data_IF_923646096358
#
_entry.id   IF_923646096358
#
_cell.length_a   1.000
_cell.length_b   1.000
_cell.length_c   1.000
_cell.angle_alpha   90.00
_cell.angle_beta   90.00
_cell.angle_gamma   90.00
#
_symmetry.space_group_name_H-M   'P 1'
#
loop_
_entity.id
_entity.type
_entity.pdbx_description
1 polymer ?
#
# COMPACT_ATOMS: atom_id res chain seq x y z
N UNK A 1 -3.55 22.93 13.84
CA UNK A 1 -4.26 22.45 15.04
C UNK A 1 -3.85 20.79 15.43
N UNK A 2 -4.09 20.90 16.65
CA UNK A 2 -3.77 19.23 17.11
C UNK A 2 -5.06 18.81 17.62
N UNK A 3 -5.11 17.45 17.05
CA UNK A 3 -6.00 16.85 17.65
C UNK A 3 -5.68 16.28 18.85
N UNK A 4 -7.38 16.44 20.34
CA UNK A 4 -7.10 15.81 21.45
C UNK A 4 -6.72 14.57 21.28
N UNK A 5 -6.45 13.92 22.37
CA UNK A 5 -6.71 12.52 22.46
C UNK A 5 -8.17 11.74 22.34
N UNK A 6 -9.01 12.54 22.61
CA UNK A 6 -10.50 11.52 22.32
C UNK A 6 -10.81 12.09 20.92
N UNK A 7 -10.42 13.24 20.22
CA UNK A 7 -10.86 13.26 18.74
C UNK A 7 -9.85 12.24 18.12
N UNK A 8 -8.48 12.17 18.19
CA UNK A 8 -7.81 11.24 17.73
C UNK A 8 -8.79 10.05 17.88
N UNK A 9 -8.82 9.74 18.97
CA UNK A 9 -9.80 8.04 19.42
C UNK A 9 -11.03 8.05 18.44
N UNK A 10 -11.63 9.07 18.53
CA UNK A 10 -13.22 9.10 17.87
C UNK A 10 -12.48 8.71 15.99
N UNK A 11 -12.01 9.62 15.75
CA UNK A 11 -11.74 9.58 14.28
C UNK A 11 -11.19 8.18 13.84
N UNK A 12 -10.22 7.86 14.27
CA UNK A 12 -9.27 6.12 14.65
C UNK A 12 -10.96 5.22 14.37
N UNK A 13 -11.51 5.14 15.63
CA UNK A 13 -12.97 4.67 15.75
C UNK A 13 -13.64 4.46 14.93
N UNK A 14 -14.13 5.76 13.98
CA UNK A 14 -15.05 6.13 12.93
C UNK A 14 -14.46 5.17 11.84
N UNK A 15 -12.93 5.30 11.63
CA UNK A 15 -12.48 4.67 10.47
C UNK A 15 -12.80 2.91 10.39
N UNK A 16 -12.76 2.40 11.78
CA UNK A 16 -12.91 1.06 11.80
C UNK A 16 -14.53 0.61 11.70
N UNK A 17 -15.34 1.38 12.37
CA UNK A 17 -16.50 0.54 12.42
C UNK A 17 -17.69 1.71 11.74
N UNK A 18 -17.23 2.81 10.82
CA UNK A 18 -17.98 3.82 10.12
C UNK A 18 -19.38 4.02 10.45
N UNK A 19 -19.63 4.27 11.80
CA UNK A 19 -20.81 4.77 12.25
C UNK A 19 -20.28 5.65 13.40
N UNK A 20 -20.55 7.08 13.30
CA UNK A 20 -19.80 8.39 14.02
C UNK A 20 -20.43 8.10 15.67
N UNK A 21 -21.72 7.50 15.86
CA UNK A 21 -21.98 7.70 17.18
C UNK A 21 -21.38 6.65 17.81
N UNK A 22 -21.14 5.43 17.41
CA UNK A 22 -20.62 4.32 18.17
C UNK A 22 -19.21 4.79 18.07
N UNK A 23 -18.30 5.02 17.24
CA UNK A 23 -17.07 6.10 17.04
C UNK A 23 -16.70 6.64 18.37
N UNK A 24 -17.51 7.66 18.69
CA UNK A 24 -17.92 8.36 20.13
C UNK A 24 -18.32 7.63 21.26
N UNK A 25 -19.01 6.63 20.96
CA UNK A 25 -18.67 5.77 22.15
C UNK A 25 -17.52 5.37 22.44
N UNK A 26 -17.37 5.04 21.91
CA UNK A 26 -16.19 3.95 21.98
C UNK A 26 -15.13 5.07 22.06
N UNK A 27 -14.42 6.02 21.87
CA UNK A 27 -13.25 6.98 22.16
C UNK A 27 -13.56 7.44 23.67
N UNK A 28 -14.88 7.22 24.34
CA UNK A 28 -15.40 7.80 25.49
C UNK A 28 -16.16 9.62 25.98
N UNK A 29 -16.65 9.36 25.21
CA UNK A 29 -17.86 10.51 24.88
C UNK A 29 -19.14 9.75 25.94
N UNK A 30 -19.62 10.43 26.14
CA UNK A 30 -21.07 9.71 27.25
C UNK A 30 -21.99 9.52 26.45
N UNK A 31 -22.76 8.45 26.52
CA UNK A 31 -23.58 7.87 25.76
C UNK A 31 -24.71 9.00 25.95
N UNK A 32 -25.55 9.78 26.61
CA UNK A 32 -26.19 11.06 26.11
C UNK A 32 -25.59 12.05 24.70
N UNK A 33 -24.62 12.46 25.10
CA UNK A 33 -24.19 13.18 23.90
C UNK A 33 -23.06 12.72 22.65
N UNK A 34 -23.35 11.39 22.47
CA UNK A 34 -22.11 10.31 21.70
C UNK A 34 -22.90 11.09 20.26
N UNK A 35 -24.34 11.37 20.09
CA UNK A 35 -25.06 11.65 18.76
C UNK A 35 -24.27 12.64 18.10
N UNK A 36 -24.58 13.68 19.68
CA UNK A 36 -24.11 15.38 19.00
C UNK A 36 -22.71 15.78 18.52
N UNK A 37 -22.13 14.84 19.70
CA UNK A 37 -20.27 14.94 19.68
C UNK A 37 -20.23 14.54 18.22
N UNK A 38 -20.78 13.05 17.79
CA UNK A 38 -20.09 12.97 16.70
C UNK A 38 -20.48 13.57 15.61
N UNK A 39 -21.44 13.91 15.36
CA UNK A 39 -22.04 15.21 13.96
C UNK A 39 -21.00 16.21 14.76
N UNK A 40 -20.50 16.97 15.47
CA UNK A 40 -19.83 18.03 15.83
C UNK A 40 -18.73 17.76 14.87
N UNK A 41 -18.09 16.56 15.43
CA UNK A 41 -16.69 16.42 15.25
C UNK A 41 -16.54 15.75 13.90
N UNK A 42 -17.24 15.42 13.33
CA UNK A 42 -17.27 14.99 11.69
C UNK A 42 -16.90 16.77 10.93
N UNK A 43 -17.81 17.85 11.50
CA UNK A 43 -17.70 19.22 10.98
C UNK A 43 -16.81 19.77 11.24
N UNK A 44 -16.11 19.13 11.94
CA UNK A 44 -14.77 20.30 12.32
C UNK A 44 -13.51 19.45 11.44
N UNK A 45 -12.67 20.86 10.34
CA UNK A 45 -12.15 20.47 9.27
C UNK A 45 -10.99 19.80 10.07
N UNK A 46 -10.22 19.35 11.02
CA UNK A 46 -9.26 19.49 11.84
C UNK A 46 -9.09 17.59 11.90
N UNK A 47 -10.41 17.28 11.95
CA UNK A 47 -10.65 15.59 12.28
C UNK A 47 -11.37 15.49 11.26
N UNK A 48 -12.10 15.77 10.16
CA UNK A 48 -12.31 15.59 8.80
C UNK A 48 -10.49 15.37 7.82
N UNK A 49 -9.83 15.62 8.15
CA UNK A 49 -8.72 15.90 7.21
C UNK A 49 -7.74 14.87 7.89
N UNK A 50 -8.06 14.89 8.98
CA UNK A 50 -6.96 13.65 9.76
C UNK A 50 -7.73 12.06 9.08
N UNK A 51 -8.97 12.16 9.46
CA UNK A 51 -9.94 11.04 8.43
C UNK A 51 -9.36 10.87 7.10
N UNK A 52 -9.54 11.97 6.55
CA UNK A 52 -9.22 11.58 5.29
C UNK A 52 -8.14 10.93 4.67
N UNK A 53 -6.66 11.89 5.70
CA UNK A 53 -5.76 11.40 5.39
C UNK A 53 -5.51 10.12 5.69
N UNK A 54 -5.82 9.53 7.11
CA UNK A 54 -6.11 8.13 7.33
C UNK A 54 -6.62 7.04 6.41
N UNK A 55 -7.67 7.79 5.54
CA UNK A 55 -8.62 6.87 5.46
C UNK A 55 -7.23 6.75 4.00
N UNK A 56 -6.88 7.37 3.34
CA UNK A 56 -5.63 7.31 2.50
C UNK A 56 -4.82 6.22 2.80
N UNK A 57 -3.89 6.21 3.88
CA UNK A 57 -2.92 5.65 3.85
C UNK A 57 -3.17 4.11 4.12
N UNK A 58 -4.55 3.65 4.94
CA UNK A 58 -5.26 2.33 4.94
C UNK A 58 -5.38 1.92 3.29
N UNK A 59 -5.99 3.03 2.56
CA UNK A 59 -6.38 2.46 0.89
C UNK A 59 -4.70 2.16 0.51
N UNK A 60 -3.92 2.99 0.59
CA UNK A 60 -2.50 2.63 -0.04
C UNK A 60 -1.63 1.60 0.06
N UNK A 61 -1.81 1.07 1.72
CA UNK A 61 -1.38 0.16 2.65
C UNK A 61 -2.05 -1.20 1.99
N UNK A 62 -3.50 -1.31 1.29
CA UNK A 62 -3.94 -2.36 1.07
C UNK A 62 -3.30 -2.64 -0.78
N UNK A 63 -2.84 -1.70 -1.85
CA UNK A 63 -2.38 -1.86 -2.75
C UNK A 63 -1.03 -2.55 -2.65
N UNK A 64 -0.88 -3.55 -3.64
CA UNK A 64 0.36 -4.86 -3.54
C UNK A 64 0.76 -3.51 -4.01
N UNK A 65 2.41 -3.65 -3.78
CA UNK A 65 3.66 -3.00 -4.03
C UNK A 65 4.31 -3.59 -5.22
N UNK A 66 5.06 -3.52 -5.91
CA UNK A 66 6.19 -3.86 -6.97
C UNK A 66 6.38 -5.06 -6.56
N UNK A 67 7.17 -5.28 -5.16
CA UNK A 67 7.92 -6.39 -4.65
C UNK A 67 7.19 -7.15 -4.21
N UNK A 68 5.83 -6.80 -3.88
CA UNK A 68 4.53 -8.20 -3.37
C UNK A 68 4.07 -8.62 -4.83
N UNK A 69 4.08 -7.54 -5.95
CA UNK A 69 3.43 -8.23 -7.62
C UNK A 69 4.62 -9.42 -7.61
N UNK A 70 6.03 -9.05 -7.91
CA UNK A 70 6.68 -9.81 -7.88
C UNK A 70 7.02 -11.09 -7.27
N UNK A 71 6.90 -11.01 -5.86
CA UNK A 71 6.70 -12.63 -5.04
C UNK A 71 5.66 -13.59 -5.58
N UNK A 72 4.22 -12.71 -5.35
CA UNK A 72 3.60 -13.39 -6.17
C UNK A 72 3.74 -13.95 -7.68
N UNK A 73 4.48 -13.75 -8.34
CA UNK A 73 4.81 -14.01 -9.70
C UNK A 73 5.39 -14.79 -9.90
N UNK A 74 6.64 -14.71 -8.70
CA UNK A 74 7.67 -16.22 -8.37
C UNK A 74 7.04 -17.16 -8.22
N UNK A 75 5.89 -16.99 -6.99
CA UNK A 75 5.38 -17.77 -6.44
C UNK A 75 4.77 -19.03 -8.00
N UNK A 76 3.76 -18.28 -8.61
CA UNK A 76 3.60 -19.10 -9.59
C UNK A 76 4.04 -20.06 -10.43
N UNK A 77 5.17 -18.92 -10.82
CA UNK A 77 5.86 -19.41 -11.50
C UNK A 77 6.92 -20.85 -10.86
N UNK A 78 7.26 -21.03 -9.21
CA UNK A 78 7.50 -22.46 -8.93
C UNK A 78 6.24 -23.00 -8.75
N UNK A 79 5.04 -22.72 -9.15
CA UNK A 79 4.09 -23.93 -8.65
C UNK A 79 3.97 -23.90 -7.25
N UNK A 80 3.88 -22.94 -6.46
CA UNK A 80 3.36 -23.08 -5.25
C UNK A 80 2.08 -22.14 -4.73
N UNK A 81 1.36 -21.79 -5.55
CA UNK A 81 0.21 -21.17 -5.50
C UNK A 81 -0.51 -21.80 -6.20
N UNK A 82 -1.61 -22.80 -5.03
CA UNK A 82 -2.89 -23.61 -5.53
C UNK A 82 -4.44 -22.57 -5.61
N UNK A 83 -4.90 -23.11 -6.29
CA UNK A 83 -6.30 -22.57 -6.83
C UNK A 83 -7.14 -23.10 -5.51
N UNK A 84 -8.65 -22.63 -5.87
CA UNK A 84 -9.66 -22.80 -4.03
C UNK A 84 -9.50 -24.20 -4.29
N UNK A 85 -9.51 -25.14 -5.40
CA UNK A 85 -9.85 -26.44 -5.22
C UNK A 85 -8.20 -27.60 -4.99
N UNK A 86 -7.08 -26.20 -4.63
CA UNK A 86 -6.04 -26.96 -4.41
C UNK A 86 -4.90 -27.30 -5.78
N UNK A 87 -5.45 -27.01 -6.89
CA UNK A 87 -4.74 -27.46 -7.77
C UNK A 87 -3.91 -26.15 -8.32
N UNK A 88 -2.98 -26.92 -8.62
CA UNK A 88 -1.18 -25.92 -8.82
C UNK A 88 -1.68 -25.61 -10.28
N UNK A 89 -1.26 -24.60 -10.71
CA UNK A 89 -1.20 -23.24 -11.88
C UNK A 89 -0.68 -24.37 -12.75
N UNK A 90 -1.46 -24.16 -14.24
CA UNK A 90 -1.01 -25.02 -15.32
C UNK A 90 0.38 -24.15 -15.89
N UNK A 91 1.30 -25.31 -16.94
CA UNK A 91 2.21 -24.81 -16.90
C UNK A 91 2.43 -23.35 -17.72
N UNK A 92 1.28 -23.18 -18.84
CA UNK A 92 1.19 -22.08 -19.50
C UNK A 92 0.44 -20.84 -18.55
N UNK A 93 0.09 -21.25 -17.37
CA UNK A 93 -0.04 -20.12 -16.28
C UNK A 93 1.29 -19.77 -15.57
N UNK A 94 1.98 -20.74 -15.01
CA UNK A 94 3.15 -20.26 -14.93
C UNK A 94 4.27 -19.58 -15.72
N UNK A 95 4.40 -20.27 -16.83
CA UNK A 95 4.82 -19.19 -18.27
C UNK A 95 4.57 -17.85 -18.61
N UNK A 96 3.48 -17.81 -18.26
CA UNK A 96 2.91 -16.43 -18.27
C UNK A 96 3.28 -15.54 -17.19
N UNK A 97 3.52 -15.81 -16.33
CA UNK A 97 4.01 -15.03 -14.62
C UNK A 97 5.17 -14.99 -14.82
N UNK A 98 5.99 -16.09 -15.57
CA UNK A 98 7.54 -15.80 -15.53
C UNK A 98 7.71 -14.83 -17.23
N UNK A 99 7.27 -14.71 -17.97
CA UNK A 99 7.26 -13.35 -18.83
C UNK A 99 6.62 -11.98 -18.49
N UNK A 100 5.81 -12.27 -17.36
CA UNK A 100 5.43 -10.79 -16.73
C UNK A 100 6.85 -10.05 -16.03
N UNK A 101 7.82 -11.32 -15.03
CA UNK A 101 8.72 -11.12 -14.53
C UNK A 101 9.94 -10.73 -15.10
N UNK A 102 9.46 -11.24 -16.46
CA UNK A 102 11.02 -10.85 -17.28
C UNK A 102 10.92 -9.27 -17.87
N UNK A 103 9.32 -8.99 -18.14
CA UNK A 103 9.28 -7.67 -18.39
C UNK A 103 10.09 -6.76 -17.83
N UNK A 104 9.39 -7.30 -16.52
CA UNK A 104 9.97 -6.24 -15.36
C UNK A 104 11.36 -5.84 -15.33
N UNK A 105 12.38 -6.85 -15.37
CA UNK A 105 13.46 -7.23 -15.57
C UNK A 105 14.16 -6.45 -16.70
N UNK A 106 13.36 -6.29 -17.78
CA UNK A 106 14.34 -5.75 -19.11
C UNK A 106 13.82 -4.59 -18.67
N UNK A 107 12.75 -3.82 -17.95
CA UNK A 107 12.70 -2.49 -18.51
C UNK A 107 13.62 -1.91 -17.11
N UNK A 108 13.61 -2.31 -16.01
CA UNK A 108 14.70 -1.85 -14.93
C UNK A 108 15.93 -1.74 -15.67
N UNK A 109 16.68 -2.65 -16.43
CA UNK A 109 17.95 -3.06 -16.56
C UNK A 109 18.06 -1.88 -17.82
N UNK A 110 17.22 -1.62 -18.93
CA UNK A 110 16.63 -0.43 -19.77
C UNK A 110 16.80 0.94 -19.19
N UNK A 111 16.62 1.20 -17.84
CA UNK A 111 16.24 2.68 -17.22
C UNK A 111 17.74 2.52 -16.43
N UNK A 112 18.58 1.52 -16.06
CA UNK A 112 20.31 1.46 -15.51
C UNK A 112 20.92 1.87 -16.45
N UNK A 113 20.96 1.21 -18.12
CA UNK A 113 21.80 1.70 -18.87
C UNK A 113 21.66 3.55 -19.55
N UNK A 114 20.22 3.46 -19.47
CA UNK A 114 19.97 4.83 -19.64
C UNK A 114 20.94 5.67 -19.25
N UNK A 115 20.77 6.02 -17.89
CA UNK A 115 21.23 6.63 -16.87
C UNK A 115 22.84 6.21 -16.73
N UNK A 116 22.72 5.12 -16.16
CA UNK A 116 24.08 4.34 -16.24
C UNK A 116 24.96 4.75 -17.11
N UNK A 117 24.91 4.64 -18.04
CA UNK A 117 25.47 4.16 -19.60
C UNK A 117 26.26 5.15 -19.02
N UNK A 118 26.17 6.66 -19.02
CA UNK A 118 26.64 7.54 -19.46
C UNK A 118 27.70 7.39 -17.97
N UNK A 119 27.34 7.41 -17.17
CA UNK A 119 28.38 7.31 -16.23
C UNK A 119 29.31 6.30 -16.22
N UNK A 120 29.10 5.75 -16.14
CA UNK A 120 29.42 4.34 -15.46
C UNK A 120 30.42 3.71 -16.26
N UNK A 121 30.12 3.93 -17.55
CA UNK A 121 30.83 3.36 -18.80
C UNK A 121 32.36 4.37 -18.30
N UNK A 122 31.51 4.93 -18.33
CA UNK A 122 33.22 5.98 -18.43
C UNK A 122 34.22 5.60 -18.14
N UNK A 123 34.04 5.76 -16.86
CA UNK A 123 35.05 5.81 -15.83
C UNK A 123 35.59 4.62 -16.07
N UNK A 124 34.92 3.69 -16.17
CA UNK A 124 35.65 2.43 -16.21
C UNK A 124 36.84 2.14 -16.60
N UNK A 125 37.01 2.60 -17.09
CA UNK A 125 37.78 2.32 -18.11
C UNK A 125 38.91 2.60 -17.58
N UNK A 126 38.95 3.07 -17.84
CA UNK A 126 39.80 3.03 -18.24
C UNK A 126 40.50 2.37 -17.33
N UNK A 127 40.67 1.94 -17.39
CA UNK A 127 41.59 2.07 -16.80
C UNK A 127 42.56 1.34 -17.67
N UNK A 128 42.39 1.16 -18.52
CA UNK A 128 43.11 0.93 -18.83
C UNK A 128 44.27 1.87 -19.36
N UNK A 129 44.23 2.60 -19.92
CA UNK A 129 44.80 3.26 -20.66
C UNK A 129 45.81 3.33 -19.88
N UNK A 130 46.69 3.55 -19.53
CA UNK A 130 47.19 4.40 -19.04
C UNK A 130 48.14 3.35 -19.71
#
# INVERSE_FOLDING_TARGET
>A
MRLTPKQKAFADEYLKCGNATEAARRAGYSLKTARHIASENLAKPVISEYIAERQKQIDDSRIADAAEVQRFYSAVLRGEVKDQFGLEASLDTRLAAGRELMKRHERTEGQNTDTGGIVIVNNIPRLGKE
#
